data_IF_270770525756
#
_entry.id   IF_270770525756
#
_cell.length_a   1.000
_cell.length_b   1.000
_cell.length_c   1.000
_cell.angle_alpha   90.00
_cell.angle_beta   90.00
_cell.angle_gamma   90.00
#
_symmetry.space_group_name_H-M   'P 1'
#
loop_
_entity.id
_entity.type
_entity.pdbx_description
1 polymer ?
#
# COMPACT_ATOMS: atom_id res chain seq x y z
N UNK A 1 -10.06 9.18 -18.12
CA UNK A 1 -10.71 9.81 -17.70
C UNK A 1 -10.93 9.77 -15.49
N UNK A 2 -10.30 10.29 -14.73
CA UNK A 2 -10.82 9.75 -13.46
C UNK A 2 -12.27 10.30 -13.09
N UNK A 3 -12.89 9.13 -12.20
CA UNK A 3 -14.02 9.74 -11.76
C UNK A 3 -13.85 10.67 -10.94
N UNK A 4 -14.47 11.76 -11.05
CA UNK A 4 -15.06 13.18 -10.04
C UNK A 4 -15.57 12.52 -8.83
N UNK A 5 -15.64 11.90 -8.08
CA UNK A 5 -16.69 11.27 -6.84
C UNK A 5 -15.98 11.05 -5.58
N UNK A 6 -16.47 11.51 -4.39
CA UNK A 6 -16.31 11.90 -3.02
C UNK A 6 -15.66 10.13 -2.92
N UNK A 7 -16.06 8.83 -3.69
CA UNK A 7 -15.58 7.74 -3.45
C UNK A 7 -14.08 7.21 -3.72
N UNK A 8 -13.36 8.84 -4.77
CA UNK A 8 -12.01 8.51 -4.88
C UNK A 8 -11.21 9.06 -3.59
N UNK A 9 -11.17 9.75 -3.17
CA UNK A 9 -10.66 10.56 -2.25
C UNK A 9 -10.52 10.22 -1.21
N UNK A 10 -11.95 9.26 -0.53
CA UNK A 10 -12.28 8.21 0.49
C UNK A 10 -11.06 6.59 0.19
N UNK A 11 -11.24 6.28 -0.82
CA UNK A 11 -10.18 5.12 -1.35
C UNK A 11 -8.69 5.47 -1.17
N UNK A 12 -8.00 7.28 -1.52
CA UNK A 12 -6.88 7.38 -0.81
C UNK A 12 -6.88 7.09 -0.08
N UNK A 13 -7.49 8.25 1.35
CA UNK A 13 -7.76 7.91 2.40
C UNK A 13 -6.95 6.62 3.15
N UNK A 14 -7.76 5.17 2.65
CA UNK A 14 -8.23 4.31 3.78
C UNK A 14 -6.53 3.44 2.66
N UNK A 15 -6.11 3.59 1.60
CA UNK A 15 -5.19 3.02 1.54
C UNK A 15 -3.57 3.88 2.06
N UNK A 16 -3.40 5.06 2.04
CA UNK A 16 -2.75 6.00 3.20
C UNK A 16 -2.82 5.10 4.28
N UNK A 17 -3.54 5.06 5.24
CA UNK A 17 -4.20 4.27 6.22
C UNK A 17 -3.48 3.19 6.13
N UNK A 18 -3.93 1.57 5.24
CA UNK A 18 -3.07 0.76 5.17
C UNK A 18 -1.79 0.26 5.18
N UNK A 19 -1.08 1.43 3.96
CA UNK A 19 0.22 1.72 4.13
C UNK A 19 1.14 2.22 5.25
N UNK A 20 0.23 3.07 6.02
CA UNK A 20 1.25 3.51 7.37
C UNK A 20 1.50 2.72 8.22
N UNK A 21 0.74 1.39 8.17
CA UNK A 21 0.95 0.21 8.88
C UNK A 21 1.56 -0.69 8.72
N UNK A 22 3.24 -0.58 8.64
CA UNK A 22 4.18 -1.33 8.84
C UNK A 22 4.12 -2.66 9.21
N UNK A 23 3.66 -2.85 10.33
CA UNK A 23 3.37 -3.96 11.00
C UNK A 23 2.63 -5.40 10.29
N UNK A 24 2.12 -4.69 9.22
CA UNK A 24 1.33 -5.81 8.03
C UNK A 24 1.98 -5.89 6.94
N UNK A 25 2.33 -6.79 5.91
CA UNK A 25 2.35 -6.86 4.38
C UNK A 25 1.10 -6.57 3.98
N UNK A 26 1.01 -6.09 2.82
CA UNK A 26 0.16 -5.64 2.29
C UNK A 26 0.82 -6.07 0.58
N UNK A 27 -0.63 -6.70 0.48
CA UNK A 27 -0.78 -7.62 -0.85
C UNK A 27 -1.86 -6.59 -1.44
N UNK A 28 -1.48 -6.81 -2.91
CA UNK A 28 -3.15 -6.33 -3.62
C UNK A 28 -4.33 -6.72 -3.05
N UNK A 29 -4.09 -8.19 -2.94
CA UNK A 29 -5.57 -8.89 -2.31
C UNK A 29 -5.59 -8.06 -1.07
N UNK A 30 -5.00 -7.86 -0.37
CA UNK A 30 -5.14 -7.44 1.37
C UNK A 30 -5.41 -6.19 1.26
N UNK A 31 -5.15 -5.39 0.46
CA UNK A 31 -5.72 -4.19 -0.17
C UNK A 31 -6.96 -3.71 -0.68
N UNK A 32 -7.40 -4.80 -1.14
CA UNK A 32 -8.16 -5.04 -1.92
C UNK A 32 -9.35 -4.93 -0.90
N UNK A 33 -9.14 -6.19 0.23
CA UNK A 33 -10.35 -6.77 0.92
C UNK A 33 -10.55 -5.74 2.57
N UNK A 34 -9.07 -4.91 2.56
CA UNK A 34 -9.38 -3.98 3.63
C UNK A 34 -10.29 -2.60 3.32
N UNK A 35 -10.20 -2.16 1.54
CA UNK A 35 -10.88 -1.16 1.56
C UNK A 35 -12.31 -1.76 0.97
N UNK A 36 -12.76 -2.68 0.74
CA UNK A 36 -14.19 -3.38 0.65
C UNK A 36 -14.58 -3.53 1.96
N UNK A 37 -13.61 -3.55 3.09
CA UNK A 37 -14.25 -3.97 4.68
C UNK A 37 -14.64 -2.42 5.11
N UNK A 38 -13.84 -1.67 4.84
CA UNK A 38 -14.03 0.11 4.86
C UNK A 38 -15.44 0.66 4.24
N UNK A 39 -15.08 0.07 3.07
CA UNK A 39 -16.37 0.83 1.87
C UNK A 39 -17.56 0.00 2.40
N UNK A 40 -17.81 -1.10 2.76
CA UNK A 40 -18.78 -1.95 3.06
C UNK A 40 -19.56 -1.47 4.22
N UNK A 41 -19.01 -1.11 5.53
CA UNK A 41 -19.51 -0.89 6.45
C UNK A 41 -19.81 0.81 6.24
N UNK A 42 -19.01 1.60 5.50
CA UNK A 42 -19.79 2.86 5.42
C UNK A 42 -20.58 3.39 4.24
N UNK A 43 -20.28 2.50 3.05
CA UNK A 43 -21.48 2.54 2.09
C UNK A 43 -22.06 1.32 1.58
N UNK A 44 -21.78 0.30 1.52
CA UNK A 44 -22.38 -0.87 1.68
C UNK A 44 -21.96 -0.98 0.21
N UNK A 45 -21.42 -0.70 -0.25
CA UNK A 45 -20.47 -0.71 -2.11
C UNK A 45 -19.04 -1.37 -1.52
N UNK A 46 -19.04 -2.16 -2.50
CA UNK A 46 -17.17 -2.77 -3.03
C UNK A 46 -16.90 -2.28 -4.44
N UNK A 47 -15.51 -1.98 -4.43
CA UNK A 47 -14.50 -2.01 -5.42
C UNK A 47 -14.10 -3.04 -5.51
N UNK A 48 -13.79 -3.30 -7.08
CA UNK A 48 -12.72 -4.13 -8.17
C UNK A 48 -11.07 -3.85 -7.61
N UNK A 49 -10.18 -5.42 -8.10
CA UNK A 49 -9.14 -5.12 -8.46
C UNK A 49 -8.54 -3.81 -9.13
N UNK A 50 -9.30 -3.74 -10.10
CA UNK A 50 -8.96 -2.58 -11.48
C UNK A 50 -9.06 -1.43 -11.01
N UNK A 51 -9.85 -1.27 -10.35
CA UNK A 51 -9.96 -0.03 -9.50
C UNK A 51 -8.63 0.66 -8.53
N UNK A 52 -8.63 0.09 -7.86
CA UNK A 52 -7.08 -0.25 -6.90
C UNK A 52 -5.95 -0.05 -6.85
N UNK A 53 -5.85 -0.61 -8.77
CA UNK A 53 -4.80 -0.48 -9.39
C UNK A 53 -4.69 0.73 -10.14
N UNK A 54 -5.58 1.18 -10.39
CA UNK A 54 -5.53 2.59 -11.03
C UNK A 54 -5.22 3.81 -9.82
N UNK A 55 -6.08 3.70 -8.38
CA UNK A 55 -5.83 4.47 -7.60
C UNK A 55 -4.31 4.16 -6.98
N UNK A 56 -3.71 3.36 -7.11
CA UNK A 56 -2.25 3.25 -6.69
C UNK A 56 -1.44 3.61 -7.90
N UNK A 57 -1.68 3.65 -8.67
CA UNK A 57 -1.14 4.04 -9.73
C UNK A 57 -0.97 5.60 -10.23
N UNK A 58 -2.18 5.92 -9.63
CA UNK A 58 -2.61 7.89 -9.48
C UNK A 58 -1.75 8.16 -8.48
N UNK A 59 -1.65 7.60 -7.03
CA UNK A 59 -1.08 7.79 -6.16
C UNK A 59 0.69 7.93 -6.28
N UNK A 60 1.18 7.34 -7.33
CA UNK A 60 2.52 6.68 -7.53
C UNK A 60 3.20 7.58 -8.37
N UNK A 61 2.05 8.30 -9.32
CA UNK A 61 2.43 9.10 -10.66
C UNK A 61 1.76 10.87 -10.27
N UNK A 62 0.48 10.98 -10.31
CA UNK A 62 0.21 12.06 -9.92
C UNK A 62 0.32 12.98 -8.81
N UNK A 63 0.45 12.36 -7.71
CA UNK A 63 0.77 12.20 -6.21
C UNK A 63 1.62 12.25 -5.70
N UNK A 64 3.13 12.06 -6.91
CA UNK A 64 4.21 11.42 -6.61
C UNK A 64 4.83 11.03 -4.84
N UNK A 65 3.91 9.79 -4.82
CA UNK A 65 4.12 9.07 -3.53
C UNK A 65 4.88 8.39 -3.33
N UNK A 66 5.63 8.20 -2.31
CA UNK A 66 6.59 7.00 -2.36
C UNK A 66 6.11 5.69 -2.21
N UNK A 67 5.73 5.43 -3.55
CA UNK A 67 5.06 3.81 -3.05
C UNK A 67 5.56 3.26 -3.71
N UNK A 68 6.12 2.12 -3.25
CA UNK A 68 7.16 0.84 -3.57
C UNK A 68 6.35 -0.40 -3.83
N UNK A 69 6.75 -1.20 -4.45
CA UNK A 69 6.26 -2.66 -4.39
C UNK A 69 7.09 -3.44 -4.31
N UNK A 70 7.03 -3.93 -3.44
CA UNK A 70 8.30 -5.05 -3.21
C UNK A 70 7.68 -7.10 -3.25
N UNK A 71 9.30 -7.45 -4.33
CA UNK A 71 8.73 -9.08 -4.63
C UNK A 71 9.32 -9.79 -3.56
N UNK A 72 8.17 -10.77 -3.04
CA UNK A 72 9.13 -11.42 -2.41
C UNK A 72 8.39 -13.07 -2.87
N UNK A 73 9.31 -14.22 -3.33
CA UNK A 73 8.91 -15.24 -3.68
C UNK A 73 7.44 -15.06 -4.85
N UNK A 74 6.68 -15.50 -5.03
CA UNK A 74 5.73 -15.20 -5.62
C UNK A 74 4.24 -13.84 -5.33
N UNK A 75 4.82 -13.39 -4.26
CA UNK A 75 3.55 -12.09 -3.66
C UNK A 75 4.75 -10.87 -3.86
N UNK A 76 3.47 -10.10 -4.23
CA UNK A 76 4.15 -8.38 -4.63
C UNK A 76 3.20 -7.70 -3.28
N UNK A 77 4.01 -6.80 -2.30
CA UNK A 77 3.60 -5.95 -1.29
C UNK A 77 3.79 -4.94 -1.97
N UNK A 78 3.00 -3.47 -1.39
CA UNK A 78 2.94 -2.16 -1.50
C UNK A 78 3.96 -2.06 0.52
N UNK A 79 4.75 -0.75 0.19
CA UNK A 79 5.38 -0.34 0.93
C UNK A 79 5.30 1.51 0.82
N UNK A 80 5.42 1.75 1.88
CA UNK A 80 5.65 3.27 1.78
C UNK A 80 7.49 3.28 1.86
N UNK A 81 7.85 3.51 0.79
CA UNK A 81 9.32 4.02 0.47
C UNK A 81 9.75 5.60 1.42
N UNK A 82 9.49 5.82 2.46
CA UNK A 82 9.85 7.34 3.37
C UNK A 82 11.56 7.22 3.62
N UNK A 83 11.90 7.65 3.04
CA UNK A 83 13.56 8.06 3.32
C UNK A 83 14.36 7.19 4.40
N UNK A 84 13.30 6.78 5.42
CA UNK A 84 14.00 5.78 6.80
C UNK A 84 14.22 4.68 6.86
N UNK A 85 13.53 4.00 5.48
CA UNK A 85 14.82 2.46 5.23
C UNK A 85 15.78 2.24 5.03
N UNK A 86 16.75 3.18 4.86
CA UNK A 86 18.30 3.19 4.83
C UNK A 86 18.61 2.58 6.23
N UNK A 87 17.78 2.77 7.30
CA UNK A 87 18.77 2.53 8.62
C UNK A 87 18.49 1.04 9.29
N UNK A 88 17.18 0.41 8.50
CA UNK A 88 17.01 -1.22 9.00
C UNK A 88 17.27 -2.42 8.74
N UNK A 89 17.78 -2.14 7.30
CA UNK A 89 19.04 -3.34 6.86
C UNK A 89 19.87 -3.58 7.43
N UNK A 90 20.30 -2.69 8.07
CA UNK A 90 22.04 -2.29 8.50
C UNK A 90 22.06 -3.47 10.11
N UNK A 91 21.05 -4.12 10.53
CA UNK A 91 20.73 -5.07 12.04
C UNK A 91 20.46 -6.41 12.13
N UNK A 92 20.72 -6.78 10.42
CA UNK A 92 20.76 -8.50 10.65
C UNK A 92 21.53 -9.35 9.47
N UNK A 93 22.33 -8.72 9.19
CA UNK A 93 23.72 -9.17 8.29
C UNK A 93 24.96 -9.18 8.80
N UNK A 94 25.22 -8.55 10.30
CA UNK A 94 26.75 -8.29 11.01
C UNK A 94 26.39 -9.21 12.64
N UNK A 95 25.99 -10.61 12.85
CA UNK A 95 26.30 -11.52 14.05
C UNK A 95 26.57 -12.53 13.40
N UNK A 96 27.56 -12.96 12.43
CA UNK A 96 28.52 -13.73 12.35
C UNK A 96 29.64 -13.47 11.22
N UNK A 97 30.92 -13.42 12.33
CA UNK A 97 32.15 -13.17 11.41
C UNK A 97 32.97 -12.21 12.05
N UNK A 98 34.01 -12.17 13.04
CA UNK A 98 35.08 -11.78 13.78
C UNK A 98 34.96 -10.96 14.62
N UNK A 99 35.06 -11.79 16.21
CA UNK A 99 36.31 -12.32 16.97
C UNK A 99 35.80 -13.35 18.08
#
# INVERSE_FOLDING_TARGET
MMPKNKDFALRIEIIDECLRNQYRKWTLQKLIDAINDKLKDRYGKSIGKRTIQDDIKYLKFDKMAPIEKRKEGQNIFFIIATQITQLKICQSTMKKFHI
#
